data_IF_565296118847
#
_entry.id   IF_565296118847
#
_cell.length_a   1.000
_cell.length_b   1.000
_cell.length_c   1.000
_cell.angle_alpha   90.00
_cell.angle_beta   90.00
_cell.angle_gamma   90.00
#
_symmetry.space_group_name_H-M   'P 1'
#
loop_
_entity.id
_entity.type
_entity.pdbx_description
1 polymer ?
#
# COMPACT_ATOMS: atom_id res chain seq x y z
N UNK A 1 -4.63 10.33 25.30
CA UNK A 1 -2.82 10.49 25.54
C UNK A 1 -2.54 9.06 24.13
N UNK A 2 -2.97 8.06 23.96
CA UNK A 2 -2.68 6.84 23.40
C UNK A 2 -1.81 6.73 22.12
N UNK A 3 -2.61 7.61 21.26
CA UNK A 3 -2.29 7.82 20.25
C UNK A 3 -1.13 8.48 19.52
N UNK A 4 -1.07 9.64 20.49
CA UNK A 4 0.53 10.34 21.17
C UNK A 4 1.48 9.37 20.98
N UNK A 5 1.87 8.61 22.18
CA UNK A 5 2.85 7.68 22.39
C UNK A 5 3.02 6.50 21.22
N UNK A 6 1.66 6.14 20.26
CA UNK A 6 1.64 5.08 19.43
C UNK A 6 2.45 5.98 18.26
N UNK A 7 2.09 6.93 17.46
CA UNK A 7 2.68 7.59 16.59
C UNK A 7 4.11 8.33 16.76
N UNK A 8 4.66 8.39 18.39
CA UNK A 8 5.47 8.72 18.59
C UNK A 8 6.40 7.45 18.50
N UNK A 9 5.93 6.37 19.10
CA UNK A 9 7.28 4.94 18.64
C UNK A 9 6.67 4.67 17.32
N UNK A 10 5.97 5.17 16.24
CA UNK A 10 6.41 4.68 14.65
C UNK A 10 7.37 5.75 14.17
N UNK A 11 7.87 7.16 14.65
CA UNK A 11 8.95 7.79 14.37
C UNK A 11 10.14 6.84 14.41
N UNK A 12 9.97 6.59 16.17
CA UNK A 12 11.54 6.16 16.51
C UNK A 12 11.28 4.28 16.03
N UNK A 13 10.81 3.81 15.39
CA UNK A 13 10.44 2.62 14.66
C UNK A 13 10.96 3.25 13.23
N UNK A 14 10.95 4.04 12.75
CA UNK A 14 11.49 4.75 11.66
C UNK A 14 12.76 4.76 11.44
N UNK A 15 12.97 5.22 12.74
CA UNK A 15 14.68 5.87 13.04
C UNK A 15 15.61 4.82 12.74
N UNK A 16 14.94 3.99 13.39
CA UNK A 16 15.65 2.63 13.72
C UNK A 16 15.87 2.16 12.70
N UNK A 17 14.55 1.99 11.96
CA UNK A 17 14.92 0.70 10.53
C UNK A 17 15.26 2.17 9.59
N UNK A 18 15.71 3.04 9.50
CA UNK A 18 16.31 4.41 8.54
C UNK A 18 14.97 4.27 7.50
N UNK A 19 13.62 4.45 7.96
CA UNK A 19 12.83 4.23 6.60
C UNK A 19 12.43 5.66 7.21
N UNK A 20 12.81 6.59 5.80
CA UNK A 20 12.24 7.81 5.29
C UNK A 20 10.82 7.83 5.47
N UNK A 21 9.93 6.83 4.43
CA UNK A 21 8.54 6.69 4.05
C UNK A 21 7.74 6.80 5.62
N UNK A 22 8.27 6.25 7.01
CA UNK A 22 7.51 5.55 8.06
C UNK A 22 7.87 6.73 8.94
N UNK A 23 9.16 7.30 8.69
CA UNK A 23 9.53 8.86 9.37
C UNK A 23 8.59 9.87 9.19
N UNK A 24 8.82 10.38 7.97
CA UNK A 24 7.27 11.26 7.41
C UNK A 24 6.13 11.35 7.45
N UNK A 25 5.66 10.00 7.57
CA UNK A 25 4.02 9.62 7.75
C UNK A 25 3.77 9.85 8.90
N UNK A 26 4.37 9.52 9.57
CA UNK A 26 4.07 9.44 11.61
C UNK A 26 4.38 10.96 12.20
N UNK A 27 5.34 11.14 11.22
CA UNK A 27 5.59 12.83 11.67
C UNK A 27 4.37 13.72 11.32
N UNK A 28 4.19 13.88 9.93
CA UNK A 28 2.96 14.51 9.77
C UNK A 28 1.80 13.96 10.36
N UNK A 29 1.64 13.11 10.82
CA UNK A 29 0.04 12.63 11.69
C UNK A 29 0.43 12.92 12.94
N UNK A 30 1.56 13.10 13.43
CA UNK A 30 2.01 13.59 14.53
C UNK A 30 1.48 15.04 14.83
N UNK A 31 2.07 16.04 13.80
CA UNK A 31 2.17 17.14 14.03
C UNK A 31 1.19 18.11 13.74
N UNK A 32 -0.07 16.80 12.98
CA UNK A 32 -1.50 17.36 12.54
C UNK A 32 -2.34 17.61 13.88
N UNK A 33 -1.79 16.41 14.57
CA UNK A 33 -2.78 15.72 15.52
C UNK A 33 -2.22 17.16 16.61
N UNK A 34 -0.97 17.41 17.14
CA UNK A 34 -0.64 18.45 17.96
C UNK A 34 -0.87 19.82 17.10
N UNK A 35 -1.14 20.02 16.65
CA UNK A 35 -1.66 21.31 16.16
C UNK A 35 -3.40 21.79 15.99
N UNK A 36 -3.82 20.35 16.59
CA UNK A 36 -5.59 20.24 16.41
C UNK A 36 -6.31 19.84 15.22
N UNK A 37 -5.75 20.20 14.17
CA UNK A 37 -6.12 19.91 13.07
C UNK A 37 -6.70 18.41 12.85
N UNK A 38 -6.55 17.67 13.54
CA UNK A 38 -6.71 16.04 13.34
C UNK A 38 -8.34 15.62 12.48
N UNK A 39 -9.33 16.26 13.02
CA UNK A 39 -10.88 16.26 13.07
C UNK A 39 -11.01 16.55 11.63
N UNK A 40 -10.19 17.48 11.14
CA UNK A 40 -10.51 17.87 9.46
C UNK A 40 -9.68 17.32 8.78
N UNK A 41 -8.57 16.82 8.78
CA UNK A 41 -7.64 16.33 7.93
C UNK A 41 -7.93 15.00 7.71
N UNK A 42 -7.83 14.31 9.29
CA UNK A 42 -7.58 12.67 9.22
C UNK A 42 -8.69 11.84 8.72
N UNK A 43 -10.25 12.38 7.85
CA UNK A 43 -11.30 11.87 7.55
C UNK A 43 -11.06 11.96 6.13
N UNK A 44 -10.25 13.03 5.71
CA UNK A 44 -9.88 13.58 4.35
C UNK A 44 -8.73 12.36 4.14
N UNK A 45 -7.61 12.45 4.72
CA UNK A 45 -6.01 11.48 4.71
C UNK A 45 -6.86 10.12 4.36
N UNK A 46 -7.91 10.01 5.79
CA UNK A 46 -8.39 8.39 5.44
C UNK A 46 -8.96 8.23 4.24
N UNK A 47 -9.54 8.81 4.06
CA UNK A 47 -10.74 8.56 2.65
C UNK A 47 -9.92 8.46 1.23
N UNK A 48 -9.21 9.62 0.97
CA UNK A 48 -8.61 10.12 -0.15
C UNK A 48 -7.19 9.52 -0.49
N UNK A 49 -6.24 9.47 0.74
CA UNK A 49 -4.74 9.42 0.95
C UNK A 49 -4.93 8.81 0.09
N UNK A 50 -5.28 7.05 0.28
CA UNK A 50 -4.67 6.21 -0.77
C UNK A 50 -5.11 6.06 -2.21
N UNK A 51 -6.04 6.88 -2.76
CA UNK A 51 -6.45 7.32 -4.14
C UNK A 51 -5.42 8.43 -4.49
N UNK A 52 -4.54 9.43 -3.89
CA UNK A 52 -3.95 10.12 -4.17
C UNK A 52 -2.36 9.68 -4.22
N UNK A 53 -1.91 9.00 -3.16
CA UNK A 53 -1.14 7.82 -3.32
C UNK A 53 -1.04 7.17 -4.79
N UNK A 54 -2.16 6.33 -4.91
CA UNK A 54 -1.79 5.51 -6.15
C UNK A 54 -1.90 6.50 -7.36
N UNK A 55 -2.80 7.34 -7.21
CA UNK A 55 -2.44 8.53 -8.26
C UNK A 55 -0.89 8.76 -9.32
N UNK A 56 -0.21 9.63 -7.70
CA UNK A 56 1.44 10.10 -7.92
C UNK A 56 1.74 8.90 -8.10
N UNK A 57 2.00 7.58 -7.35
CA UNK A 57 2.61 6.56 -8.14
C UNK A 57 2.52 6.21 -9.70
N UNK A 58 1.41 5.92 -9.96
CA UNK A 58 0.89 6.26 -11.37
C UNK A 58 1.19 7.20 -12.74
N UNK A 59 1.34 8.42 -12.11
CA UNK A 59 1.77 9.31 -12.60
C UNK A 59 3.31 9.45 -12.64
N UNK A 60 4.04 8.75 -11.98
CA UNK A 60 5.15 8.41 -11.81
C UNK A 60 5.95 7.36 -13.12
N UNK A 61 5.10 6.02 -12.76
CA UNK A 61 5.04 4.96 -13.88
C UNK A 61 4.42 5.24 -14.97
N UNK A 62 3.70 6.44 -15.20
CA UNK A 62 3.74 6.52 -16.54
C UNK A 62 4.67 7.88 -17.47
N UNK A 63 5.99 8.32 -16.64
CA UNK A 63 7.08 9.50 -17.62
C UNK A 63 7.15 8.63 -18.49
N UNK A 64 7.73 7.59 -18.56
CA UNK A 64 8.64 7.00 -19.72
C UNK A 64 7.25 7.13 -21.13
N UNK A 65 5.85 6.95 -20.62
CA UNK A 65 5.21 7.02 -21.65
C UNK A 65 5.43 8.33 -22.72
N UNK A 66 5.24 9.02 -21.40
CA UNK A 66 4.86 10.90 -21.35
C UNK A 66 6.31 11.23 -22.27
N UNK A 67 7.56 11.03 -21.92
CA UNK A 67 8.81 11.38 -22.57
C UNK A 67 8.87 10.76 -23.77
N UNK A 68 8.16 9.70 -24.04
CA UNK A 68 8.70 9.43 -25.62
C UNK A 68 9.54 7.95 -25.57
N UNK A 69 10.10 7.61 -24.70
CA UNK A 69 11.02 6.63 -24.26
C UNK A 69 10.49 5.11 -24.60
N UNK A 70 8.91 5.27 -24.26
CA UNK A 70 7.84 3.89 -24.65
C UNK A 70 6.88 4.27 -25.38
N UNK A 71 6.67 3.62 -26.30
CA UNK A 71 5.75 3.91 -27.51
C UNK A 71 5.00 2.68 -27.58
N UNK A 72 3.91 2.76 -28.38
CA UNK A 72 2.96 1.50 -28.58
C UNK A 72 4.00 0.28 -28.93
N UNK A 73 4.81 0.46 -29.73
CA UNK A 73 5.83 -0.51 -30.60
C UNK A 73 6.56 -1.17 -29.47
N UNK A 74 7.21 -0.49 -28.83
CA UNK A 74 8.27 -0.60 -27.35
C UNK A 74 7.24 -1.71 -26.14
N UNK A 75 5.90 -0.85 -26.34
CA UNK A 75 5.36 -1.97 -25.06
C UNK A 75 4.71 -3.18 -25.78
N UNK A 76 4.36 -3.24 -27.26
CA UNK A 76 4.60 -4.17 -28.26
C UNK A 76 5.25 -5.41 -28.14
N UNK A 77 6.46 -4.42 -28.33
CA UNK A 77 7.48 -5.40 -27.76
C UNK A 77 7.87 -6.53 -26.54
N UNK A 78 7.40 -5.34 -25.83
CA UNK A 78 7.77 -6.07 -24.01
C UNK A 78 7.07 -7.24 -24.11
N UNK A 79 5.98 -7.43 -24.27
CA UNK A 79 5.07 -8.65 -23.96
C UNK A 79 5.40 -9.91 -24.75
N UNK A 80 6.36 -10.05 -25.81
CA UNK A 80 6.28 -10.88 -26.78
C UNK A 80 7.46 -11.90 -25.92
N UNK A 81 8.29 -11.70 -24.75
CA UNK A 81 9.14 -12.22 -24.30
C UNK A 81 8.47 -12.75 -22.94
N UNK A 82 9.17 -14.42 -22.89
CA UNK A 82 8.54 -14.76 -21.36
C UNK A 82 8.44 -14.14 -20.26
N UNK A 83 9.35 -13.55 -20.10
CA UNK A 83 9.56 -12.58 -19.03
C UNK A 83 8.67 -11.21 -19.09
N UNK A 84 8.42 -11.10 -20.14
CA UNK A 84 7.20 -9.71 -20.71
C UNK A 84 5.76 -10.69 -20.60
N UNK A 85 5.87 -11.51 -20.25
CA UNK A 85 4.17 -12.17 -20.73
C UNK A 85 4.07 -12.27 -18.78
N UNK A 86 5.29 -13.37 -18.19
CA UNK A 86 5.15 -13.05 -16.63
C UNK A 86 5.04 -11.45 -16.22
N UNK A 87 5.86 -10.90 -16.54
CA UNK A 87 5.40 -9.42 -16.00
C UNK A 87 4.58 -8.75 -16.13
N UNK A 88 3.73 -8.76 -17.66
CA UNK A 88 2.46 -8.61 -17.90
C UNK A 88 1.13 -9.27 -17.09
N UNK A 89 1.35 -10.49 -17.10
CA UNK A 89 0.04 -11.40 -16.08
C UNK A 89 0.19 -10.74 -14.78
N UNK A 90 1.67 -10.80 -14.19
CA UNK A 90 1.88 -10.31 -12.44
C UNK A 90 0.91 -8.79 -12.46
N UNK A 91 1.03 -8.13 -13.58
CA UNK A 91 1.01 -6.87 -13.35
C UNK A 91 -0.83 -6.43 -13.59
N UNK A 92 -1.41 -7.34 -14.36
CA UNK A 92 -2.75 -7.25 -14.25
C UNK A 92 -3.22 -8.46 -12.79
N UNK A 93 -2.69 -8.95 -12.69
CA UNK A 93 -2.96 -9.92 -11.32
C UNK A 93 -3.28 -9.27 -9.88
N UNK A 94 -1.68 -8.00 -9.73
CA UNK A 94 -1.87 -7.43 -8.90
C UNK A 94 -2.91 -6.30 -9.03
N UNK A 95 -3.02 -5.77 -9.78
CA UNK A 95 -4.08 -5.13 -9.82
C UNK A 95 -5.39 -5.12 -9.72
N UNK A 96 -5.78 -6.52 -9.86
CA UNK A 96 -7.19 -7.27 -9.71
C UNK A 96 -7.11 -7.13 -8.16
N UNK A 97 -6.02 -8.47 -7.50
CA UNK A 97 -5.99 -8.53 -5.97
C UNK A 97 -5.64 -7.55 -5.21
N UNK A 98 -4.81 -6.12 -5.67
CA UNK A 98 -5.04 -4.91 -5.16
C UNK A 98 -6.75 -4.12 -4.68
N UNK A 99 -7.38 -4.03 -6.03
CA UNK A 99 -9.10 -3.76 -5.89
C UNK A 99 -9.51 -4.66 -5.05
N UNK A 100 -9.52 -5.90 -4.72
CA UNK A 100 -10.36 -6.89 -3.73
C UNK A 100 -10.11 -6.52 -2.48
N UNK A 101 -8.43 -6.05 -2.33
CA UNK A 101 -7.71 -6.13 -0.92
C UNK A 101 -8.02 -4.49 -0.44
N UNK A 102 -8.58 -3.11 -1.12
CA UNK A 102 -9.17 -2.30 -0.90
C UNK A 102 -10.69 -2.59 -0.53
N UNK A 103 -11.28 -3.06 -0.81
CA UNK A 103 -12.60 -3.71 -0.45
C UNK A 103 -12.86 -4.23 0.68
N UNK A 104 -11.62 -5.11 1.13
CA UNK A 104 -11.66 -5.88 2.23
C UNK A 104 -11.38 -4.54 3.49
N UNK A 105 -10.43 -4.10 3.72
CA UNK A 105 -9.98 -3.19 4.18
C UNK A 105 -11.11 -2.19 4.23
N UNK A 106 -12.30 -2.10 3.71
CA UNK A 106 -13.49 -1.26 3.59
C UNK A 106 -14.54 -1.44 4.83
N UNK A 107 -14.58 -2.43 4.64
CA UNK A 107 -15.64 -3.75 5.26
C UNK A 107 -14.92 -3.90 6.92
N UNK A 108 -13.74 -4.77 6.43
CA UNK A 108 -12.90 -5.43 7.93
C UNK A 108 -11.62 -4.26 8.43
N UNK A 109 -12.09 -3.56 9.78
CA UNK A 109 -11.07 -2.65 10.03
C UNK A 109 -9.96 -3.47 11.12
N UNK A 110 -10.31 -4.65 10.97
CA UNK A 110 -9.51 -5.60 11.98
C UNK A 110 -8.76 -6.53 10.91
N UNK A 111 -8.90 -6.43 9.75
CA UNK A 111 -7.86 -6.50 8.70
C UNK A 111 -6.89 -5.30 8.06
N UNK A 112 -7.12 -4.29 8.26
CA UNK A 112 -6.23 -2.76 8.29
C UNK A 112 -5.64 -2.97 9.46
N UNK A 113 -6.13 -2.70 10.49
CA UNK A 113 -5.22 -3.02 11.48
C UNK A 113 -4.33 -3.84 11.60
N UNK A 114 -4.56 -5.38 11.59
CA UNK A 114 -3.27 -6.25 11.17
C UNK A 114 -2.48 -6.32 10.46
N UNK A 115 -2.86 -5.66 8.90
CA UNK A 115 -1.90 -5.30 7.76
C UNK A 115 -0.76 -4.41 8.28
N UNK A 116 -1.20 -3.13 9.28
CA UNK A 116 -0.72 -2.01 9.12
C UNK A 116 0.11 -2.58 10.98
N UNK A 117 0.15 -3.32 11.63
CA UNK A 117 1.00 -3.96 12.86
C UNK A 117 2.00 -5.19 12.00
N UNK A 118 1.64 -5.69 11.08
CA UNK A 118 2.69 -7.17 10.39
C UNK A 118 3.65 -5.78 9.44
N UNK A 119 3.10 -4.88 8.72
CA UNK A 119 3.97 -3.79 7.81
C UNK A 119 4.95 -3.29 8.84
N UNK A 120 4.63 -2.65 10.04
CA UNK A 120 5.33 -2.32 11.01
C UNK A 120 6.35 -2.99 11.71
N UNK A 121 5.98 -4.22 11.86
CA UNK A 121 7.36 -5.37 12.41
C UNK A 121 8.19 -5.78 11.24
N UNK A 122 7.34 -6.05 9.85
CA UNK A 122 8.17 -6.25 8.52
C UNK A 122 9.14 -5.37 8.55
N UNK A 123 8.96 -3.87 8.71
CA UNK A 123 9.73 -2.49 8.47
C UNK A 123 10.87 -2.35 9.70
N UNK A 124 10.28 -2.42 10.68
CA UNK A 124 11.27 -2.15 12.05
C UNK A 124 12.31 -3.57 11.82
N UNK A 125 11.93 -4.79 11.97
CA UNK A 125 12.71 -6.02 12.52
C UNK A 125 12.90 -6.49 10.86
N UNK A 126 12.67 -6.49 9.97
CA UNK A 126 13.29 -7.14 8.63
C UNK A 126 13.47 -6.45 7.59
N UNK A 127 13.93 -5.07 7.55
CA UNK A 127 14.62 -4.46 6.69
C UNK A 127 13.25 -4.59 5.52
N UNK A 128 12.10 -4.68 5.78
CA UNK A 128 10.86 -4.53 4.88
C UNK A 128 10.61 -3.50 4.30
N UNK A 129 9.92 -2.81 3.00
CA UNK A 129 9.95 -1.92 2.46
C UNK A 129 8.32 -1.32 2.60
N UNK A 130 7.94 0.18 2.89
CA UNK A 130 6.65 -0.30 3.33
C UNK A 130 5.97 0.23 1.71
N UNK A 131 5.23 -0.54 1.71
CA UNK A 131 4.21 -0.45 0.10
C UNK A 131 3.03 0.15 0.35
N UNK A 132 2.68 0.26 1.20
CA UNK A 132 1.64 0.49 2.04
C UNK A 132 0.91 -0.17 2.33
N UNK A 133 -0.11 -0.74 2.80
CA UNK A 133 -1.84 -1.57 3.15
C UNK A 133 -1.98 -2.54 2.05
N UNK A 134 -1.83 -1.99 0.77
CA UNK A 134 -2.66 -2.29 -0.98
C UNK A 134 -2.47 -3.99 -1.22
N UNK A 135 -0.84 -4.32 -1.35
CA UNK A 135 -0.13 -5.24 -1.59
C UNK A 135 -0.40 -6.44 -0.78
N UNK A 136 -0.78 -5.84 1.10
CA UNK A 136 -0.79 -7.16 1.93
C UNK A 136 -2.31 -7.38 1.74
N UNK A 137 -3.56 -6.47 1.68
CA UNK A 137 -4.65 -6.25 1.53
C UNK A 137 -5.30 -7.25 0.29
N UNK A 138 -4.56 -7.12 -1.18
CA UNK A 138 -4.61 -7.84 -2.24
C UNK A 138 -4.40 -9.62 -1.74
N UNK A 139 -3.21 -9.58 -1.07
CA UNK A 139 -2.93 -11.02 -0.60
C UNK A 139 -4.04 -11.65 -0.02
N UNK A 140 -4.51 -10.88 1.52
CA UNK A 140 -5.58 -11.27 2.11
C UNK A 140 -6.89 -11.61 1.97
N UNK A 141 -6.83 -10.35 0.73
CA UNK A 141 -8.03 -11.13 0.01
C UNK A 141 -8.06 -12.26 -0.79
N UNK A 142 -7.08 -12.40 -1.09
CA UNK A 142 -7.01 -13.94 -2.14
C UNK A 142 -6.83 -14.80 -1.46
N UNK A 143 -6.02 -14.89 0.39
CA UNK A 143 -6.09 -16.45 0.87
C UNK A 143 -7.47 -16.26 1.51
N UNK A 144 -8.46 -14.99 1.81
CA UNK A 144 -9.28 -15.72 2.68
C UNK A 144 -10.86 -15.67 1.40
N UNK A 145 -10.57 -15.26 0.31
CA UNK A 145 -11.40 -15.77 -0.63
C UNK A 145 -11.04 -17.39 -1.09
N UNK A 146 -10.23 -17.70 -1.23
CA UNK A 146 -9.62 -19.15 -1.46
C UNK A 146 -10.13 -20.05 0.09
N UNK A 147 -9.99 -19.64 0.70
CA UNK A 147 -10.42 -20.12 2.53
C UNK A 147 -12.02 -20.51 2.26
N UNK A 148 -12.19 -19.12 2.09
CA UNK A 148 -13.95 -19.36 1.95
C UNK A 148 -14.58 -20.15 0.41
N UNK A 149 -14.01 -20.15 -0.50
CA UNK A 149 -14.26 -21.33 -2.01
C UNK A 149 -13.45 -23.06 -0.92
N UNK A 150 -12.76 -22.82 -0.55
CA UNK A 150 -12.44 -24.22 0.21
C UNK A 150 -12.96 -24.94 1.12
N UNK A 151 -13.91 -24.07 1.98
CA UNK A 151 -14.96 -24.04 2.92
C UNK A 151 -16.11 -24.58 2.55
N UNK A 152 -16.46 -24.02 1.30
CA UNK A 152 -17.30 -24.53 0.46
C UNK A 152 -17.29 -26.01 0.32
N UNK A 153 -16.66 -26.51 -0.19
CA UNK A 153 -16.54 -27.75 -0.59
C UNK A 153 -16.25 -28.79 0.46
N UNK A 154 -16.13 -28.73 2.09
CA UNK A 154 -15.55 -29.33 2.75
C UNK A 154 -16.96 -29.34 4.12
#
# INVERSE_FOLDING_TARGET
MSAYLFLLMLVLIGVISNNQSVIIASSVLLIIKAIGFGDQLFPTLASKGISWGVTIITIAVLVPIATGDIGFKELWNSIKGPVGIVAFASGMFVAIAAGQGVQLMRVDPVVTTALLAGTILAVGFMKGIPVGPLVGAGIAALILGGYQVIEKWF
#
